data_IF_225639293071
#
_entry.id   IF_225639293071
#
_cell.length_a   1.000
_cell.length_b   1.000
_cell.length_c   1.000
_cell.angle_alpha   90.00
_cell.angle_beta   90.00
_cell.angle_gamma   90.00
#
_symmetry.space_group_name_H-M   'P 1'
#
loop_
_entity.id
_entity.type
_entity.pdbx_description
1 polymer ?
#
# COMPACT_ATOMS: atom_id res chain seq x y z
N UNK A 1 9.58 22.46 5.57
CA UNK A 1 10.40 22.47 6.56
C UNK A 1 11.10 21.14 6.19
N UNK A 2 12.31 20.55 6.44
CA UNK A 2 12.99 19.47 6.82
C UNK A 2 13.51 18.65 7.43
N UNK A 3 13.81 17.20 8.07
CA UNK A 3 14.30 16.69 8.96
C UNK A 3 15.38 15.65 8.56
N UNK A 4 16.75 15.50 9.46
CA UNK A 4 17.31 14.46 9.20
C UNK A 4 16.73 13.10 9.67
N UNK A 5 16.65 12.51 8.48
CA UNK A 5 16.32 10.60 9.09
C UNK A 5 17.36 9.72 9.58
N UNK A 6 18.34 10.33 10.39
CA UNK A 6 18.96 9.72 11.29
C UNK A 6 19.52 9.99 12.80
N UNK A 7 19.24 11.73 13.15
CA UNK A 7 19.03 12.21 14.13
C UNK A 7 17.88 13.28 14.73
N UNK A 8 16.88 13.15 13.73
CA UNK A 8 15.59 13.77 13.94
C UNK A 8 15.72 15.18 13.95
N UNK A 9 16.94 15.72 13.50
CA UNK A 9 16.90 17.36 14.20
C UNK A 9 15.77 18.41 12.67
N UNK A 10 15.17 18.90 13.35
CA UNK A 10 14.32 19.81 12.26
C UNK A 10 15.55 20.82 11.79
N UNK A 11 15.32 21.31 10.23
CA UNK A 11 16.20 22.45 9.68
C UNK A 11 15.18 22.98 9.00
N UNK A 12 15.63 23.93 8.70
CA UNK A 12 15.23 25.07 7.81
C UNK A 12 15.17 24.58 6.34
N UNK A 13 14.23 25.19 5.26
CA UNK A 13 13.65 24.34 4.01
C UNK A 13 15.31 24.50 2.77
N UNK A 14 16.39 25.49 2.89
CA UNK A 14 17.46 25.83 2.84
C UNK A 14 18.67 24.95 3.03
N UNK A 15 18.43 23.64 4.00
CA UNK A 15 19.09 22.76 4.05
C UNK A 15 19.48 21.52 3.44
N UNK A 16 20.00 21.29 2.38
CA UNK A 16 20.09 19.96 1.81
C UNK A 16 20.86 18.27 2.20
N UNK A 17 21.81 19.37 3.32
CA UNK A 17 22.50 17.90 4.19
C UNK A 17 22.73 18.23 5.71
N UNK A 18 22.63 17.65 6.51
CA UNK A 18 22.47 17.75 8.05
C UNK A 18 24.31 17.56 7.87
N UNK A 19 24.87 18.90 8.88
CA UNK A 19 25.87 19.06 9.19
C UNK A 19 26.26 17.98 10.52
N UNK A 20 25.74 17.23 10.91
CA UNK A 20 25.91 15.92 11.92
C UNK A 20 26.20 14.55 11.55
N UNK A 21 25.12 14.95 11.04
CA UNK A 21 24.66 12.52 10.14
C UNK A 21 24.95 13.08 8.94
N UNK A 22 25.07 13.90 8.08
CA UNK A 22 25.68 14.30 6.49
C UNK A 22 24.59 13.03 5.87
N UNK A 23 23.85 13.03 6.59
CA UNK A 23 22.45 12.06 5.55
C UNK A 23 22.18 13.40 4.94
N UNK A 24 21.51 13.22 3.88
CA UNK A 24 20.22 13.93 3.15
C UNK A 24 18.83 14.33 3.71
N UNK A 25 18.48 15.47 3.84
CA UNK A 25 17.53 16.10 4.79
C UNK A 25 16.42 15.71 3.65
N UNK A 26 15.07 15.19 4.09
CA UNK A 26 13.88 15.28 3.47
C UNK A 26 12.61 16.17 4.19
N UNK A 27 12.23 16.21 2.80
CA UNK A 27 11.43 17.31 2.37
C UNK A 27 9.97 16.64 3.78
N UNK A 28 9.65 17.53 4.56
CA UNK A 28 8.72 17.31 5.38
C UNK A 28 6.81 17.37 4.64
N UNK A 29 7.14 17.55 3.30
CA UNK A 29 5.82 17.85 3.26
C UNK A 29 5.96 16.66 1.88
N UNK A 30 6.89 15.79 1.82
CA UNK A 30 6.71 14.39 0.94
C UNK A 30 5.86 13.24 1.82
N UNK A 31 6.41 13.56 3.34
CA UNK A 31 5.65 12.36 3.93
C UNK A 31 3.87 12.59 4.18
N UNK A 32 3.26 14.01 3.51
CA UNK A 32 2.07 13.23 4.22
C UNK A 32 1.72 12.38 2.51
N UNK A 33 2.70 12.96 1.75
CA UNK A 33 1.72 11.98 0.10
C UNK A 33 1.95 10.72 -0.13
N UNK A 34 2.85 10.20 0.47
CA UNK A 34 2.76 8.66 0.42
C UNK A 34 1.14 8.11 1.11
N UNK A 35 0.81 8.21 1.68
CA UNK A 35 0.01 7.28 2.60
C UNK A 35 -1.89 7.46 2.18
N UNK A 36 -2.00 7.54 1.12
CA UNK A 36 -3.18 7.99 -0.21
C UNK A 36 -2.58 7.27 -1.32
N UNK A 37 -2.01 6.22 -1.18
CA UNK A 37 -2.48 5.42 -2.40
C UNK A 37 -3.63 4.25 -2.14
N UNK A 38 -4.87 4.87 -2.67
CA UNK A 38 -6.26 4.59 -2.63
C UNK A 38 -6.41 3.36 -3.05
N UNK A 39 -6.34 2.11 -2.70
CA UNK A 39 -6.30 1.00 -3.44
C UNK A 39 -6.66 1.00 -5.07
N UNK A 40 -6.10 0.29 -6.06
CA UNK A 40 -6.58 0.58 -7.73
C UNK A 40 -7.42 -0.01 -7.43
N UNK A 41 -8.81 0.52 -8.59
CA UNK A 41 -10.01 -0.05 -8.56
C UNK A 41 -9.76 -1.78 -9.03
N UNK A 42 -8.67 -2.39 -10.15
CA UNK A 42 -8.25 -3.56 -10.35
C UNK A 42 -8.20 -4.37 -9.23
N UNK A 43 -7.44 -4.10 -8.23
CA UNK A 43 -7.47 -5.05 -6.95
C UNK A 43 -8.96 -5.41 -6.74
N UNK A 44 -10.13 -4.48 -6.45
CA UNK A 44 -11.36 -4.67 -6.00
C UNK A 44 -12.10 -5.60 -7.41
N UNK A 45 -11.63 -5.27 -8.64
CA UNK A 45 -12.06 -6.39 -9.64
C UNK A 45 -11.66 -7.63 -9.47
N UNK A 46 -10.76 -7.67 -9.10
CA UNK A 46 -10.19 -9.13 -9.27
C UNK A 46 -10.56 -9.63 -7.87
N UNK A 47 -10.48 -9.13 -6.82
CA UNK A 47 -10.66 -10.09 -5.43
C UNK A 47 -12.44 -10.52 -5.70
N UNK A 48 -13.50 -9.50 -6.31
CA UNK A 48 -14.75 -9.89 -6.76
C UNK A 48 -14.60 -11.11 -7.91
N UNK A 49 -13.65 -11.35 -8.84
CA UNK A 49 -13.49 -12.21 -9.84
C UNK A 49 -13.43 -13.76 -9.48
N UNK A 50 -12.56 -13.32 -8.36
CA UNK A 50 -12.05 -14.62 -7.19
C UNK A 50 -13.16 -15.13 -6.45
N UNK A 51 -13.84 -14.33 -5.70
CA UNK A 51 -14.86 -14.81 -5.07
C UNK A 51 -16.14 -15.25 -5.78
N UNK A 52 -16.34 -15.18 -7.21
CA UNK A 52 -17.73 -15.28 -7.77
C UNK A 52 -16.67 -16.79 -8.13
N UNK A 53 -15.74 -16.99 -8.80
CA UNK A 53 -14.48 -18.44 -9.04
C UNK A 53 -15.06 -18.89 -8.29
N UNK A 54 -14.49 -18.91 -7.01
CA UNK A 54 -14.98 -19.73 -5.73
C UNK A 54 -16.03 -20.59 -5.42
N UNK A 55 -16.77 -19.35 -5.14
CA UNK A 55 -18.36 -19.71 -5.32
C UNK A 55 -19.03 -20.63 -6.15
N UNK A 56 -18.49 -20.23 -7.78
CA UNK A 56 -18.96 -21.03 -8.60
C UNK A 56 -18.49 -22.74 -8.39
N UNK A 57 -17.64 -23.01 -8.56
CA UNK A 57 -16.89 -24.22 -8.22
C UNK A 57 -17.52 -24.90 -6.64
N UNK A 58 -17.94 -24.31 -5.80
CA UNK A 58 -18.08 -25.00 -4.67
C UNK A 58 -19.58 -25.12 -5.70
N UNK A 59 -20.44 -24.32 -5.81
CA UNK A 59 -22.08 -24.59 -6.53
C UNK A 59 -21.84 -26.10 -7.51
N UNK A 60 -21.23 -26.02 -8.16
CA UNK A 60 -20.94 -27.02 -9.55
C UNK A 60 -20.46 -28.19 -8.57
N UNK A 61 -19.30 -28.22 -7.56
CA UNK A 61 -19.51 -29.64 -6.41
C UNK A 61 -20.58 -30.08 -5.86
N UNK A 62 -21.23 -29.40 -5.56
CA UNK A 62 -22.30 -29.53 -4.35
C UNK A 62 -23.92 -30.45 -5.31
N UNK A 63 -23.30 -29.27 -6.48
CA UNK A 63 -24.88 -29.98 -7.76
C UNK A 63 -24.27 -31.26 -8.16
N UNK A 64 -22.73 -31.36 -8.71
CA UNK A 64 -21.99 -32.69 -9.05
C UNK A 64 -22.37 -34.01 -7.85
N UNK A 65 -21.28 -33.66 -6.76
CA UNK A 65 -22.05 -34.28 -5.73
C UNK A 65 -23.49 -35.05 -4.97
N UNK A 66 -24.56 -33.81 -5.03
CA UNK A 66 -25.54 -34.37 -4.85
C UNK A 66 -26.15 -35.25 -6.10
N UNK A 67 -25.93 -35.10 -6.97
CA UNK A 67 -26.37 -35.98 -8.43
C UNK A 67 -25.59 -36.77 -8.11
N UNK A 68 -24.47 -37.29 -7.85
CA UNK A 68 -24.36 -38.53 -8.01
C UNK A 68 -23.97 -39.22 -6.73
N UNK A 69 -25.01 -39.04 -5.63
CA UNK A 69 -25.31 -39.51 -4.23
C UNK A 69 -26.59 -39.59 -4.35
#
# INVERSE_FOLDING_TARGET
>A
MKICPLCHTKFEDSAEYCPKCKAQLEDFEEAEKEEQKAVPKSFWIALLGTFAFIGGMILLYKLVYGAFM
#
